data_IF_873957716633
#
_entry.id   IF_873957716633
#
_cell.length_a   1.000
_cell.length_b   1.000
_cell.length_c   1.000
_cell.angle_alpha   90.00
_cell.angle_beta   90.00
_cell.angle_gamma   90.00
#
_symmetry.space_group_name_H-M   'P 1'
#
loop_
_entity.id
_entity.type
_entity.pdbx_description
1 polymer ?
#
# COMPACT_ATOMS: atom_id res chain seq x y z
N UNK A 1 7.89 -26.14 4.72
CA UNK A 1 8.66 -25.52 6.17
C UNK A 1 9.81 -26.36 6.83
N UNK A 2 9.52 -27.64 6.09
CA UNK A 2 10.88 -28.73 6.83
C UNK A 2 12.37 -28.39 5.89
N UNK A 3 12.52 -27.62 4.99
CA UNK A 3 13.78 -27.37 4.12
C UNK A 3 13.39 -25.67 4.30
N UNK A 4 12.57 -24.96 4.75
CA UNK A 4 12.47 -23.77 4.65
C UNK A 4 12.96 -22.89 6.10
N UNK A 5 12.73 -24.01 7.66
CA UNK A 5 13.03 -23.75 8.50
C UNK A 5 14.04 -23.37 9.10
N UNK A 6 15.41 -24.16 8.35
CA UNK A 6 16.73 -24.11 8.08
C UNK A 6 17.47 -22.33 7.58
N UNK A 7 16.33 -21.72 7.44
CA UNK A 7 16.81 -20.46 6.68
C UNK A 7 16.24 -19.06 7.26
N UNK A 8 14.92 -19.43 7.85
CA UNK A 8 14.03 -17.68 8.73
C UNK A 8 14.09 -18.18 9.68
N UNK A 9 14.00 -17.02 10.30
CA UNK A 9 13.97 -17.03 12.24
C UNK A 9 13.86 -15.64 12.24
N UNK A 10 13.44 -15.25 13.63
CA UNK A 10 13.40 -14.10 14.39
C UNK A 10 14.32 -12.79 13.75
N UNK A 11 15.76 -13.19 14.11
CA UNK A 11 16.59 -12.38 13.54
C UNK A 11 17.54 -12.81 12.41
N UNK A 12 16.64 -13.29 11.45
CA UNK A 12 17.35 -13.83 9.90
C UNK A 12 16.64 -13.40 9.05
N UNK A 13 16.01 -14.29 7.95
CA UNK A 13 14.74 -14.12 7.58
C UNK A 13 13.41 -14.13 7.62
N UNK A 14 12.16 -13.29 7.87
CA UNK A 14 11.35 -13.03 8.69
C UNK A 14 10.37 -13.10 6.61
N UNK A 15 9.61 -14.28 6.78
CA UNK A 15 8.61 -14.46 5.81
C UNK A 15 7.11 -13.72 5.98
N UNK A 16 6.52 -13.23 4.91
CA UNK A 16 5.06 -12.42 5.56
C UNK A 16 4.47 -13.26 4.17
N UNK A 17 2.89 -12.46 4.54
CA UNK A 17 1.94 -13.11 3.80
C UNK A 17 1.71 -12.43 2.30
N UNK A 18 1.27 -12.76 1.27
CA UNK A 18 1.04 -12.04 0.21
C UNK A 18 -0.04 -12.90 -0.79
N UNK A 19 0.06 -12.30 -2.06
CA UNK A 19 -2.06 -12.51 -2.62
C UNK A 19 -1.52 -14.57 -2.26
N UNK A 20 -2.79 -15.08 -2.09
CA UNK A 20 -2.76 -16.24 -1.60
C UNK A 20 -2.66 -17.12 -0.28
N UNK A 21 -1.83 -15.97 0.16
CA UNK A 21 -0.80 -16.34 1.66
C UNK A 21 -1.41 -15.86 2.70
N UNK A 22 -2.71 -16.08 3.32
CA UNK A 22 -3.31 -15.20 4.86
C UNK A 22 -2.60 -15.53 5.93
N UNK A 23 -3.18 -14.85 6.85
CA UNK A 23 -3.53 -15.72 7.99
C UNK A 23 -3.41 -17.18 8.22
N UNK A 24 -4.34 -17.70 7.83
CA UNK A 24 -4.49 -19.30 7.65
C UNK A 24 -3.26 -20.16 7.16
N UNK A 25 -2.34 -19.47 6.23
CA UNK A 25 -1.33 -20.07 5.81
C UNK A 25 -0.43 -19.64 6.76
N UNK A 26 0.04 -18.86 6.99
CA UNK A 26 0.81 -17.96 8.02
C UNK A 26 0.78 -18.59 8.97
N UNK A 27 -0.77 -18.98 9.86
CA UNK A 27 -0.96 -20.18 11.10
C UNK A 27 0.08 -21.59 10.69
N UNK A 28 -0.43 -21.80 9.54
CA UNK A 28 0.24 -23.26 9.02
C UNK A 28 1.36 -23.23 9.05
N UNK A 29 1.97 -22.41 8.61
CA UNK A 29 3.37 -22.34 8.78
C UNK A 29 4.41 -22.13 9.66
N UNK A 30 3.60 -20.84 10.74
CA UNK A 30 4.09 -21.20 11.79
C UNK A 30 3.66 -22.16 13.55
N UNK A 31 3.28 -22.90 13.55
CA UNK A 31 2.85 -24.14 13.93
C UNK A 31 3.91 -24.98 13.45
N UNK A 32 3.97 -25.50 12.32
CA UNK A 32 5.45 -25.94 11.09
C UNK A 32 6.46 -25.55 12.12
N UNK A 33 7.03 -24.62 12.15
CA UNK A 33 8.17 -24.01 12.36
C UNK A 33 8.55 -24.39 13.56
N UNK A 34 7.28 -23.88 14.34
CA UNK A 34 7.14 -23.85 15.94
C UNK A 34 7.34 -25.54 16.28
N UNK A 35 6.92 -26.59 15.48
CA UNK A 35 7.15 -28.04 15.73
C UNK A 35 8.62 -28.49 15.46
N UNK A 36 9.32 -28.07 14.73
CA UNK A 36 10.36 -28.52 13.57
C UNK A 36 11.17 -28.06 14.95
N UNK A 37 12.12 -26.78 15.37
CA UNK A 37 12.40 -25.80 16.14
C UNK A 37 12.45 -26.22 17.10
N UNK A 38 11.39 -26.28 17.61
CA UNK A 38 11.14 -26.11 19.36
C UNK A 38 10.78 -24.88 19.76
N UNK A 39 10.86 -23.87 19.40
CA UNK A 39 11.15 -22.48 19.67
C UNK A 39 9.29 -21.81 19.29
N UNK A 40 9.24 -20.34 20.13
CA UNK A 40 8.80 -19.68 19.90
C UNK A 40 8.82 -18.54 19.84
N UNK A 41 9.39 -17.65 19.02
CA UNK A 41 9.83 -16.54 18.08
C UNK A 41 9.16 -15.94 17.21
N UNK A 42 9.66 -14.70 16.97
CA UNK A 42 9.34 -13.63 15.73
C UNK A 42 9.04 -14.03 14.69
N UNK A 43 8.97 -15.30 14.21
CA UNK A 43 9.43 -15.51 12.52
C UNK A 43 7.75 -15.84 12.06
N UNK A 44 8.10 -15.20 10.96
CA UNK A 44 6.82 -14.70 10.33
C UNK A 44 5.97 -13.27 10.67
N UNK A 45 5.52 -12.74 9.62
CA UNK A 45 4.26 -11.99 9.99
C UNK A 45 3.01 -12.21 9.97
N UNK A 46 1.98 -11.34 10.08
CA UNK A 46 0.83 -11.40 9.55
C UNK A 46 0.09 -12.86 10.41
N UNK A 47 0.96 -12.99 11.85
CA UNK A 47 0.53 -13.81 12.64
C UNK A 47 -1.16 -13.96 13.15
N UNK A 48 -1.74 -14.68 13.65
CA UNK A 48 -2.94 -14.66 14.43
C UNK A 48 -2.27 -14.20 15.79
N UNK A 49 -3.31 -13.52 16.64
CA UNK A 49 -2.96 -12.43 17.95
C UNK A 49 -3.19 -13.61 18.68
N UNK A 50 -3.43 -15.28 19.49
CA UNK A 50 -2.75 -15.30 20.15
C UNK A 50 -1.29 -16.28 20.10
N UNK A 51 -0.36 -16.35 19.03
CA UNK A 51 0.17 -16.43 18.59
C UNK A 51 1.59 -15.51 18.00
N UNK A 52 1.43 -14.18 18.70
CA UNK A 52 2.61 -13.05 18.20
C UNK A 52 2.20 -12.19 16.85
N UNK A 53 1.03 -12.18 16.89
CA UNK A 53 0.39 -11.43 15.51
C UNK A 53 0.08 -9.95 16.34
N UNK A 54 0.19 -8.67 15.36
CA UNK A 54 -0.29 -7.33 15.49
C UNK A 54 -1.88 -7.11 15.37
N UNK A 55 -2.30 -6.36 15.84
CA UNK A 55 -3.37 -5.41 15.67
C UNK A 55 -3.73 -4.50 14.48
N UNK A 56 -4.53 -4.36 14.04
CA UNK A 56 -4.63 -3.67 12.80
C UNK A 56 -3.97 -3.98 11.59
N UNK A 57 -2.70 -4.97 11.60
CA UNK A 57 -1.98 -5.81 10.59
C UNK A 57 -3.02 -6.11 9.75
N UNK A 58 -4.29 -6.35 9.68
CA UNK A 58 -5.15 -6.67 8.60
C UNK A 58 -5.34 -5.23 7.70
N UNK A 59 -5.72 -4.27 8.66
CA UNK A 59 -5.92 -2.90 7.97
C UNK A 59 -5.14 -2.46 7.38
N UNK A 60 -3.76 -2.28 7.79
CA UNK A 60 -2.81 -1.52 7.95
C UNK A 60 -2.19 -1.25 6.22
N UNK A 61 -2.59 -1.88 5.01
CA UNK A 61 -2.30 -1.24 3.67
C UNK A 61 -3.57 -0.46 3.25
N UNK A 62 -4.35 -0.61 3.08
CA UNK A 62 -5.72 0.44 2.98
C UNK A 62 -5.62 1.63 4.06
N UNK A 63 -5.73 1.24 5.45
CA UNK A 63 -5.38 2.39 6.02
C UNK A 63 -4.25 3.28 6.04
N UNK A 64 -2.95 2.72 6.17
CA UNK A 64 -1.67 3.57 5.33
C UNK A 64 -1.68 4.59 3.74
N UNK A 65 -2.01 3.72 2.86
CA UNK A 65 -2.91 4.62 1.62
C UNK A 65 -3.37 5.59 2.22
N UNK A 66 -4.67 5.69 2.88
CA UNK A 66 -5.14 6.45 3.04
C UNK A 66 -4.62 7.77 3.77
N UNK A 67 -3.91 7.71 5.04
CA UNK A 67 -2.96 8.73 6.10
C UNK A 67 -1.76 8.85 4.88
N UNK A 68 -1.52 8.44 3.81
CA UNK A 68 -0.31 8.80 3.07
C UNK A 68 -1.15 10.02 1.65
N UNK A 69 -2.31 9.20 1.18
CA UNK A 69 -3.22 10.56 0.30
C UNK A 69 -3.74 11.54 0.95
N UNK A 70 -3.70 11.53 2.71
CA UNK A 70 -4.39 12.68 3.80
C UNK A 70 -3.50 13.53 3.89
N UNK A 71 -1.82 13.28 3.87
CA UNK A 71 -0.78 14.19 3.33
C UNK A 71 -0.17 14.84 2.07
N UNK A 72 -0.79 14.10 1.28
CA UNK A 72 -0.46 14.77 0.02
C UNK A 72 -1.51 15.79 -0.63
N UNK A 73 -3.09 15.53 0.10
CA UNK A 73 -4.27 16.88 -0.36
C UNK A 73 -3.66 17.80 0.86
N UNK A 74 -3.38 17.55 1.96
CA UNK A 74 -2.58 19.03 2.80
C UNK A 74 -1.59 19.48 2.50
N UNK A 75 -1.20 18.75 1.53
CA UNK A 75 0.38 19.83 1.01
C UNK A 75 0.14 20.56 -0.37
N UNK A 76 -1.19 20.00 -1.05
CA UNK A 76 -1.65 21.20 -2.10
C UNK A 76 -3.25 21.68 -1.31
N UNK A 77 -3.22 22.29 -0.39
CA UNK A 77 -4.66 22.82 0.52
C UNK A 77 -5.86 22.35 0.45
N UNK A 78 -5.87 21.29 0.03
CA UNK A 78 -7.10 20.29 0.23
C UNK A 78 -7.13 19.12 1.29
N UNK A 79 -8.44 18.98 1.62
CA UNK A 79 -8.99 17.83 2.39
C UNK A 79 -9.42 16.33 2.03
N UNK A 80 -9.75 15.39 2.91
CA UNK A 80 -10.54 14.16 2.41
C UNK A 80 -11.74 14.23 2.54
N UNK A 81 -12.27 15.67 3.34
CA UNK A 81 -13.88 15.39 3.80
C UNK A 81 -14.65 15.95 2.74
N UNK A 82 -15.97 15.43 2.08
CA UNK A 82 -16.41 15.82 1.07
C UNK A 82 -15.77 15.26 -0.24
N UNK A 83 -15.04 14.68 -0.78
CA UNK A 83 -14.05 13.89 -1.98
C UNK A 83 -15.10 12.68 -2.38
N UNK A 84 -14.94 12.72 -3.40
CA UNK A 84 -15.48 11.69 -4.33
C UNK A 84 -14.68 10.73 -4.64
N UNK A 85 -14.50 8.95 -4.03
CA UNK A 85 -13.04 8.61 -4.57
C UNK A 85 -13.70 7.50 -5.25
N UNK A 86 -12.95 6.96 -5.93
CA UNK A 86 -12.90 5.75 -6.90
C UNK A 86 -12.24 4.97 -6.61
N UNK A 87 -12.22 3.59 -5.95
CA UNK A 87 -11.15 2.57 -5.54
C UNK A 87 -11.30 1.00 -6.53
N UNK A 88 -10.70 0.59 -6.92
CA UNK A 88 -11.06 -0.26 -7.85
C UNK A 88 -10.59 -1.90 -6.27
N UNK A 89 -10.88 -3.21 -6.96
CA UNK A 89 -10.68 -3.94 -5.68
C UNK A 89 -11.76 -4.16 -5.05
N UNK A 90 -12.07 -5.70 -4.60
CA UNK A 90 -12.67 -5.58 -3.26
C UNK A 90 -12.19 -6.35 -2.19
N UNK A 91 -10.93 -6.74 -2.21
CA UNK A 91 -10.33 -7.44 -1.40
C UNK A 91 -9.52 -6.64 -0.14
N UNK A 92 -8.88 -7.36 0.73
CA UNK A 92 -8.24 -6.52 1.96
C UNK A 92 -7.73 -5.30 1.94
N UNK A 93 -7.19 -4.75 0.85
CA UNK A 93 -6.47 -3.60 0.47
C UNK A 93 -7.45 -2.58 0.07
N UNK A 94 -8.67 -2.73 -0.65
CA UNK A 94 -9.66 -2.24 -1.28
C UNK A 94 -10.92 -1.93 0.35
N UNK A 95 -10.95 -2.88 0.82
CA UNK A 95 -11.97 -2.90 1.87
C UNK A 95 -11.77 -1.74 2.84
N UNK A 96 -10.37 -1.53 3.76
CA UNK A 96 -9.87 -1.00 4.45
C UNK A 96 -9.26 0.02 3.82
N UNK A 97 -9.30 0.00 2.22
CA UNK A 97 -9.01 2.11 1.94
C UNK A 97 -10.36 2.44 1.85
N UNK A 98 -12.12 1.89 1.58
CA UNK A 98 -13.14 2.55 1.97
C UNK A 98 -13.42 2.68 3.12
N UNK A 99 -13.31 1.92 4.16
CA UNK A 99 -13.36 1.99 5.40
C UNK A 99 -12.60 3.71 5.88
N UNK A 100 -11.36 3.58 5.87
CA UNK A 100 -10.82 4.89 6.43
C UNK A 100 -10.80 5.55 5.57
N UNK A 101 -11.06 6.12 4.22
CA UNK A 101 -11.50 6.88 3.45
C UNK A 101 -13.36 7.39 4.10
N UNK A 102 -14.13 6.54 4.24
CA UNK A 102 -15.44 7.24 5.02
C UNK A 102 -15.13 7.82 6.57
N UNK A 103 -14.22 7.18 7.25
CA UNK A 103 -13.47 7.84 8.29
C UNK A 103 -12.91 9.07 8.16
N UNK A 104 -12.43 9.05 7.06
CA UNK A 104 -12.10 10.68 7.00
C UNK A 104 -12.97 11.31 6.14
N UNK A 105 -13.72 11.59 6.13
CA UNK A 105 -15.36 12.43 5.35
C UNK A 105 -15.47 11.91 4.11
N UNK A 106 -14.20 10.98 3.30
CA UNK A 106 -14.77 11.75 1.92
C UNK A 106 -15.91 9.89 1.26
N UNK A 107 -16.16 9.73 0.44
CA UNK A 107 -17.36 8.78 -0.13
C UNK A 107 -16.47 8.76 -1.56
N UNK A 108 -16.66 6.90 -0.91
CA UNK A 108 -16.23 6.02 -1.85
C UNK A 108 -17.29 5.36 -2.67
N UNK A 109 -17.61 6.14 -3.58
CA UNK A 109 -18.77 5.36 -4.98
C UNK A 109 -18.65 3.75 -6.17
N UNK A 110 -17.08 3.39 -5.53
CA UNK A 110 -17.15 2.00 -6.57
C UNK A 110 -16.32 0.95 -5.67
N UNK A 111 -16.19 -0.23 -5.86
CA UNK A 111 -15.33 -1.20 -5.62
C UNK A 111 -15.59 -2.15 -7.16
N UNK A 112 -14.76 -2.98 -7.17
CA UNK A 112 -14.58 -4.27 -8.21
C UNK A 112 -13.87 -5.30 -7.87
N UNK A 113 -14.22 -6.44 -8.57
CA UNK A 113 -13.66 -7.49 -8.82
C UNK A 113 -13.15 -8.32 -9.89
N UNK A 114 -13.13 -9.27 -10.38
CA UNK A 114 -12.70 -9.91 -10.98
C UNK A 114 -14.09 -10.10 -12.37
N UNK A 115 -15.02 -10.03 -11.89
CA UNK A 115 -16.13 -10.28 -12.76
C UNK A 115 -16.60 -9.21 -13.17
N UNK A 116 -16.46 -7.78 -12.58
CA UNK A 116 -17.46 -6.65 -12.73
C UNK A 116 -17.23 -5.34 -12.01
N UNK A 117 -17.77 -4.77 -11.37
CA UNK A 117 -17.59 -3.30 -10.62
C UNK A 117 -19.04 -2.75 -10.33
N UNK A 118 -18.85 -2.61 -8.95
CA UNK A 118 -19.99 -1.41 -8.52
C UNK A 118 -20.16 0.00 -8.71
N UNK A 119 -20.91 0.81 -8.74
CA UNK A 119 -21.03 2.40 -8.88
C UNK A 119 -22.41 2.37 -7.80
N UNK A 120 -22.02 2.89 -6.84
CA UNK A 120 -22.87 3.06 -5.95
C UNK A 120 -23.28 4.64 -5.21
N UNK A 121 -23.76 5.39 -5.99
CA UNK A 121 -23.46 6.92 -6.05
C UNK A 121 -24.26 7.88 -4.31
N UNK A 122 -24.64 6.58 -3.32
CA UNK A 122 -25.01 6.99 -2.37
C UNK A 122 -23.60 6.59 -0.99
N UNK A 123 -22.86 5.76 -1.55
CA UNK A 123 -21.18 5.53 -1.34
C UNK A 123 -21.36 3.86 -0.53
N UNK A 124 -20.14 3.53 -0.63
CA UNK A 124 -20.13 2.02 -0.38
C UNK A 124 -20.26 1.57 1.17
N UNK A 125 -21.27 0.63 0.97
CA UNK A 125 -21.54 0.11 2.40
C UNK A 125 -20.74 -1.20 3.13
N UNK A 126 -19.55 -0.59 3.83
CA UNK A 126 -18.27 -1.11 4.36
C UNK A 126 -18.59 -2.67 4.83
N UNK A 127 -19.96 -2.75 5.15
CA UNK A 127 -20.17 -3.90 6.56
C UNK A 127 -20.96 -4.82 5.94
N UNK A 128 -21.47 -4.38 4.40
CA UNK A 128 -22.31 -4.89 3.41
C UNK A 128 -21.58 -6.04 2.71
N UNK A 129 -20.22 -4.57 2.34
CA UNK A 129 -19.02 -5.44 1.26
C UNK A 129 -18.14 -6.64 1.95
N UNK A 130 -17.82 -6.12 3.48
CA UNK A 130 -17.22 -6.98 4.28
C UNK A 130 -18.39 -8.92 4.63
N UNK A 131 -19.11 -8.22 4.79
CA UNK A 131 -20.30 -9.43 4.78
C UNK A 131 -20.15 -10.50 3.19
N UNK A 132 -20.10 -9.83 2.10
CA UNK A 132 -20.59 -10.43 1.30
C UNK A 132 -18.61 -11.10 0.78
N UNK A 133 -17.83 -10.38 0.88
CA UNK A 133 -16.27 -10.75 0.41
C UNK A 133 -15.92 -11.12 1.47
N UNK A 134 -15.74 -11.47 3.16
CA UNK A 134 -15.46 -12.15 3.35
C UNK A 134 -16.00 -12.99 4.28
N UNK A 135 -17.18 -12.88 4.46
CA UNK A 135 -17.55 -14.00 5.32
C UNK A 135 -18.80 -14.91 4.45
N UNK A 136 -19.51 -14.64 3.43
CA UNK A 136 -19.54 -15.30 2.47
C UNK A 136 -18.48 -15.84 0.87
N UNK A 137 -17.85 -15.12 1.11
CA UNK A 137 -16.58 -15.43 -0.24
C UNK A 137 -17.53 -15.16 -1.67
N UNK A 138 -18.45 -14.21 -2.02
CA UNK A 138 -19.51 -14.21 -2.78
C UNK A 138 -18.44 -13.23 -4.31
N UNK A 139 -19.23 -12.91 -5.14
CA UNK A 139 -19.01 -11.77 -6.17
C UNK A 139 -19.91 -10.74 -5.63
N UNK A 140 -19.92 -9.77 -6.39
CA UNK A 140 -19.93 -8.43 -6.54
C UNK A 140 -21.92 -8.60 -6.38
N UNK A 141 -22.32 -9.12 -7.67
CA UNK A 141 -23.68 -9.54 -7.57
C UNK A 141 -24.51 -9.59 -6.69
N UNK A 142 -23.76 -9.93 -5.51
CA UNK A 142 -24.64 -10.32 -3.89
C UNK A 142 -24.76 -9.24 -3.73
N UNK A 143 -23.70 -7.76 -3.40
CA UNK A 143 -23.54 -6.63 -3.23
C UNK A 143 -24.66 -5.46 -3.81
N UNK A 144 -24.66 -5.94 -4.99
CA UNK A 144 -25.75 -5.36 -5.67
C UNK A 144 -27.28 -5.64 -5.66
N UNK A 145 -27.55 -7.29 -5.76
CA UNK A 145 -28.68 -7.62 -4.75
C UNK A 145 -29.39 -7.15 -3.80
N UNK A 146 -28.31 -6.87 -2.92
CA UNK A 146 -28.46 -6.20 -1.42
C UNK A 146 -28.97 -4.93 -0.89
N UNK A 147 -28.22 -4.23 -2.21
CA UNK A 147 -28.38 -3.05 -1.61
C UNK A 147 -28.74 -2.21 -2.98
N UNK A 148 -30.08 -1.56 -2.86
CA UNK A 148 -30.89 -0.85 -3.96
C UNK A 148 -29.98 0.18 -5.21
N UNK A 149 -29.51 0.96 -4.18
CA UNK A 149 -29.05 1.98 -4.63
C UNK A 149 -27.16 1.91 -5.39
N UNK A 150 -26.68 0.62 -5.43
CA UNK A 150 -25.60 -0.15 -6.12
C UNK A 150 -26.24 -0.61 -7.76
N UNK A 151 -25.61 0.12 -8.27
CA UNK A 151 -25.35 -0.55 -9.63
C UNK A 151 -23.92 -1.70 -10.28
N UNK A 152 -24.21 -3.10 -10.33
CA UNK A 152 -23.60 -3.82 -11.17
C UNK A 152 -23.37 -3.67 -12.52
N UNK A 153 -22.15 -3.35 -13.11
CA UNK A 153 -21.48 -3.18 -14.10
C UNK A 153 -20.53 -4.90 -14.61
N UNK A 154 -20.61 -5.51 -16.07
CA UNK A 154 -19.80 -6.34 -15.66
C UNK A 154 -18.41 -5.66 -16.79
N UNK A 155 -17.38 -6.87 -16.18
CA UNK A 155 -16.01 -6.41 -16.93
C UNK A 155 -15.46 -5.03 -15.94
N UNK A 156 -14.71 -4.44 -16.85
CA UNK A 156 -13.84 -3.07 -16.35
C UNK A 156 -14.59 -1.57 -16.44
N UNK A 157 -14.40 -0.70 -15.99
CA UNK A 157 -15.33 0.52 -15.87
C UNK A 157 -15.08 1.42 -14.90
N UNK A 158 -14.71 1.09 -13.72
CA UNK A 158 -14.03 1.50 -12.42
C UNK A 158 -13.72 2.97 -12.47
N UNK A 159 -12.66 3.03 -13.72
CA UNK A 159 -11.83 4.48 -13.84
C UNK A 159 -13.18 5.78 -14.68
N UNK A 160 -14.05 5.30 -15.26
CA UNK A 160 -15.24 6.03 -16.22
C UNK A 160 -16.15 7.44 -14.86
N UNK A 161 -15.98 6.50 -13.58
CA UNK A 161 -16.45 7.50 -12.78
C UNK A 161 -15.67 8.67 -12.29
N UNK A 162 -16.50 9.88 -12.48
CA UNK A 162 -16.63 11.22 -12.08
C UNK A 162 -15.73 10.92 -10.50
N UNK A 163 -14.47 11.53 -10.05
CA UNK A 163 -13.70 11.39 -8.84
C UNK A 163 -12.97 12.49 -8.48
N UNK A 164 -12.69 12.56 -7.49
CA UNK A 164 -11.95 13.69 -7.11
C UNK A 164 -10.03 13.16 -6.85
N UNK A 165 -10.67 11.28 -6.32
CA UNK A 165 -9.44 10.72 -5.84
C UNK A 165 -9.42 9.36 -6.59
N UNK A 166 -8.38 8.64 -6.96
CA UNK A 166 -8.80 7.59 -7.39
C UNK A 166 -7.38 6.84 -6.74
N UNK A 167 -7.73 5.30 -6.32
CA UNK A 167 -6.93 4.55 -5.65
C UNK A 167 -7.30 2.74 -6.02
N UNK A 168 -5.78 2.54 -6.80
CA UNK A 168 -6.06 1.32 -7.88
C UNK A 168 -5.58 0.22 -6.66
N UNK A 169 -6.72 -0.34 -6.01
CA UNK A 169 -6.17 -1.53 -4.97
C UNK A 169 -6.40 -3.21 -5.36
N UNK A 170 -6.87 -2.79 -6.78
CA UNK A 170 -6.82 -4.64 -7.17
C UNK A 170 -6.03 -5.42 -7.68
N UNK A 171 -5.31 -4.65 -8.96
CA UNK A 171 -4.31 -5.65 -9.47
C UNK A 171 -3.22 -4.72 -10.39
N UNK A 172 -2.02 -5.48 -10.86
CA UNK A 172 -1.14 -5.22 -11.44
C UNK A 172 -1.61 -4.78 -12.41
N UNK A 173 -1.33 -3.84 -13.08
CA UNK A 173 -1.80 -3.24 -14.79
C UNK A 173 -3.08 -3.32 -14.75
N UNK A 174 -4.54 -2.34 -14.21
CA UNK A 174 -5.35 -2.69 -14.16
C UNK A 174 -6.24 -1.13 -14.75
N UNK A 175 -4.58 -0.35 -14.58
CA UNK A 175 -5.13 1.39 -15.04
C UNK A 175 -4.44 1.32 -16.06
N UNK A 176 -5.18 1.52 -17.48
CA UNK A 176 -4.32 1.63 -18.55
C UNK A 176 -4.32 2.77 -19.30
N UNK A 177 -3.72 3.38 -20.20
CA UNK A 177 -3.75 4.64 -20.88
C UNK A 177 -5.07 5.41 -21.22
N UNK A 178 -6.20 4.35 -21.90
CA UNK A 178 -7.16 5.24 -22.14
C UNK A 178 -7.96 5.71 -20.59
N UNK A 179 -7.74 4.89 -19.57
CA UNK A 179 -8.57 5.22 -18.43
C UNK A 179 -7.85 6.39 -17.36
N UNK A 180 -6.45 6.57 -18.08
CA UNK A 180 -5.74 7.66 -17.31
C UNK A 180 -6.77 8.80 -18.07
N UNK A 181 -6.69 8.93 -19.54
CA UNK A 181 -7.55 10.15 -19.83
C UNK A 181 -8.95 10.24 -19.67
N UNK A 182 -9.71 9.30 -19.43
CA UNK A 182 -10.85 9.09 -18.80
C UNK A 182 -10.31 9.88 -17.15
N UNK A 183 -10.13 9.73 -16.61
CA UNK A 183 -9.58 10.23 -14.88
C UNK A 183 -9.26 11.59 -15.28
N UNK A 184 -8.19 11.89 -16.30
CA UNK A 184 -7.97 13.30 -16.33
C UNK A 184 -9.18 14.15 -16.82
N UNK A 185 -9.86 13.49 -18.06
CA UNK A 185 -11.24 14.26 -18.77
C UNK A 185 -12.31 14.73 -17.38
N UNK A 186 -12.40 13.47 -16.43
CA UNK A 186 -13.45 13.80 -15.26
C UNK A 186 -12.88 15.23 -14.39
N UNK A 187 -11.30 15.60 -14.22
CA UNK A 187 -10.81 15.86 -13.45
C UNK A 187 -10.59 15.07 -11.99
N UNK A 188 -10.06 14.51 -11.89
CA UNK A 188 -9.30 13.65 -10.79
C UNK A 188 -8.33 13.97 -10.54
N UNK A 189 -7.97 14.66 -9.39
CA UNK A 189 -6.92 15.44 -8.93
C UNK A 189 -5.98 14.46 -8.37
N UNK A 190 -5.72 12.97 -7.91
CA UNK A 190 -5.17 12.16 -7.52
C UNK A 190 -5.44 10.81 -7.28
N UNK A 191 -4.01 10.38 -8.21
CA UNK A 191 -3.87 8.74 -8.09
C UNK A 191 -2.95 8.37 -7.02
N UNK A 192 -3.61 7.28 -6.02
CA UNK A 192 -2.28 6.37 -4.97
C UNK A 192 -2.56 5.11 -5.17
N UNK A 193 -1.66 4.65 -5.54
CA UNK A 193 -1.70 2.95 -5.41
C UNK A 193 -1.50 2.29 -4.47
N UNK A 194 -2.75 1.75 -4.03
CA UNK A 194 -2.88 0.54 -2.99
C UNK A 194 -2.46 -1.19 -3.44
N UNK A 195 -2.62 -1.16 -4.64
CA UNK A 195 -2.16 -2.48 -5.23
C UNK A 195 -0.42 -2.04 -5.64
N UNK A 196 0.31 -3.41 -5.88
CA UNK A 196 1.50 -3.07 -7.09
C UNK A 196 1.61 -3.04 -8.12
N UNK A 197 1.99 -1.84 -8.80
CA UNK A 197 2.23 -1.37 -10.07
C UNK A 197 0.61 -1.49 -11.07
N UNK A 198 -0.44 -0.99 -10.26
CA UNK A 198 -1.77 -1.40 -11.08
C UNK A 198 -1.81 -0.43 -11.97
N UNK A 199 -1.24 0.88 -12.23
CA UNK A 199 -1.01 1.63 -13.49
C UNK A 199 -0.16 1.18 -14.46
N UNK A 200 -0.12 1.25 -15.53
CA UNK A 200 0.52 1.42 -16.80
C UNK A 200 1.47 2.07 -16.99
N UNK A 201 3.36 2.69 -17.19
CA UNK A 201 3.91 3.73 -17.36
C UNK A 201 3.65 4.22 -18.13
N UNK A 202 3.07 4.25 -19.21
CA UNK A 202 2.21 5.38 -20.17
C UNK A 202 1.19 6.30 -19.44
N UNK A 203 0.41 5.74 -18.72
CA UNK A 203 -0.56 5.68 -17.98
C UNK A 203 -0.11 6.63 -17.02
N UNK A 204 1.09 6.15 -16.23
CA UNK A 204 1.54 6.94 -14.70
C UNK A 204 2.31 8.39 -15.41
N UNK A 205 2.77 7.88 -16.83
CA UNK A 205 3.62 9.63 -17.26
C UNK A 205 2.63 10.29 -17.93
N UNK A 206 1.32 10.15 -18.67
CA UNK A 206 0.06 10.83 -18.90
C UNK A 206 -0.74 11.43 -18.17
N UNK A 207 -0.81 10.90 -16.43
CA UNK A 207 -1.51 11.05 -15.03
C UNK A 207 -0.28 12.99 -14.84
N UNK A 208 0.80 12.46 -14.64
CA UNK A 208 1.65 13.42 -14.45
C UNK A 208 1.84 14.42 -15.29
N UNK A 209 2.10 14.33 -16.61
CA UNK A 209 2.46 15.48 -17.55
C UNK A 209 0.57 16.55 -17.31
N UNK A 210 -0.34 16.11 -17.00
CA UNK A 210 -1.25 16.15 -17.17
C UNK A 210 -1.71 17.27 -15.56
N UNK A 211 -0.71 17.03 -14.72
CA UNK A 211 -0.82 17.63 -13.39
C UNK A 211 -1.97 16.96 -12.35
N UNK A 212 -2.23 15.32 -12.71
CA UNK A 212 -2.36 14.45 -11.52
C UNK A 212 -1.48 14.23 -9.99
N UNK A 213 -1.86 14.61 -8.92
CA UNK A 213 -1.31 13.94 -7.95
C UNK A 213 -0.61 12.41 -8.47
N UNK A 214 0.50 12.07 -8.24
CA UNK A 214 0.55 10.49 -8.64
C UNK A 214 1.18 9.80 -7.95
N UNK A 215 1.17 8.82 -6.63
CA UNK A 215 2.01 8.32 -5.72
C UNK A 215 2.14 7.33 -5.82
N UNK A 216 3.20 6.45 -6.68
CA UNK A 216 3.49 4.88 -7.02
C UNK A 216 3.45 4.24 -5.72
N UNK A 217 2.71 2.64 -5.83
CA UNK A 217 2.80 1.72 -4.41
C UNK A 217 3.65 1.22 -3.67
N UNK A 218 4.94 1.65 -4.41
CA UNK A 218 6.14 1.78 -3.46
C UNK A 218 6.34 2.66 -2.10
N UNK A 219 5.49 3.33 -2.55
CA UNK A 219 5.34 4.43 -0.90
C UNK A 219 3.97 4.61 -0.70
N UNK A 220 2.77 4.43 -1.32
CA UNK A 220 1.37 4.73 -1.24
C UNK A 220 1.23 3.35 -0.61
N UNK A 221 1.21 1.79 -0.71
CA UNK A 221 0.87 1.05 -0.06
C UNK A 221 1.83 0.32 0.91
N UNK A 222 3.14 1.26 1.81
CA UNK A 222 3.77 0.82 1.92
C UNK A 222 3.27 0.15 3.73
N UNK A 223 2.31 0.66 4.10
CA UNK A 223 1.33 0.24 5.29
C UNK A 223 1.21 -1.09 5.79
N UNK A 224 1.24 -2.14 5.06
CA UNK A 224 1.82 -3.40 5.14
C UNK A 224 2.75 -3.37 5.78
N UNK A 225 3.86 -3.79 5.11
CA UNK A 225 4.99 -3.87 5.26
C UNK A 225 5.72 -2.91 6.62
N UNK A 226 4.97 -1.99 6.82
CA UNK A 226 5.12 -1.15 8.30
C UNK A 226 5.11 -1.62 9.32
N UNK A 227 3.45 -2.17 9.30
CA UNK A 227 2.87 -2.80 10.64
C UNK A 227 3.27 -4.57 10.80
N UNK A 228 3.96 -4.91 9.54
CA UNK A 228 4.98 -5.89 9.46
C UNK A 228 5.98 -6.16 10.33
N UNK A 229 6.96 -4.65 10.38
CA UNK A 229 7.74 -4.17 11.24
C UNK A 229 7.40 -4.11 12.35
N UNK A 230 5.95 -3.24 12.75
CA UNK A 230 6.02 -3.25 14.30
C UNK A 230 5.51 -4.64 15.12
N UNK A 231 4.94 -5.36 13.79
CA UNK A 231 4.72 -6.70 14.59
C UNK A 231 5.96 -7.34 15.08
N UNK A 232 7.20 -7.04 14.32
CA UNK A 232 8.07 -7.82 14.38
C UNK A 232 9.07 -6.91 16.10
N UNK A 233 8.74 -6.21 16.12
CA UNK A 233 9.29 -5.13 17.40
C UNK A 233 8.52 -5.67 18.11
N UNK A 234 7.30 -5.74 18.67
CA UNK A 234 6.21 -6.19 19.14
C UNK A 234 6.85 -7.65 20.18
N UNK A 235 7.25 -8.47 19.19
CA UNK A 235 7.59 -10.10 19.11
C UNK A 235 9.03 -9.48 19.71
N UNK A 236 10.33 -9.16 19.44
CA UNK A 236 11.02 -8.48 19.84
C UNK A 236 11.27 -8.11 21.61
N UNK A 237 9.77 -7.36 22.02
CA UNK A 237 10.21 -6.68 22.82
C UNK A 237 9.12 -7.57 23.82
N UNK A 238 8.35 -8.46 23.89
CA UNK A 238 7.84 -9.88 23.98
C UNK A 238 6.07 -9.02 24.75
N UNK A 239 5.91 -7.96 24.28
CA UNK A 239 4.55 -7.29 24.20
C UNK A 239 3.59 -7.00 23.04
N UNK A 240 2.30 -7.13 23.28
CA UNK A 240 1.43 -6.55 22.72
C UNK A 240 0.59 -4.88 22.68
N UNK A 241 0.66 -4.48 21.53
CA UNK A 241 0.08 -2.86 21.69
C UNK A 241 -0.86 -3.39 21.37
N UNK A 242 -1.53 -1.77 21.88
CA UNK A 242 -3.18 -1.70 21.65
C UNK A 242 -3.57 -1.55 20.08
N UNK A 243 -4.45 -1.67 19.27
CA UNK A 243 -4.99 -1.15 18.24
C UNK A 243 -4.46 0.59 17.94
N UNK A 244 -4.82 1.28 19.02
CA UNK A 244 -4.68 2.96 18.41
C UNK A 244 -2.93 3.65 18.87
N UNK A 245 -2.22 2.34 19.66
CA UNK A 245 -1.24 2.64 19.38
C UNK A 245 -0.31 2.03 18.10
N UNK A 246 -0.50 0.76 17.53
CA UNK A 246 -0.31 0.12 16.45
C UNK A 246 -0.84 1.38 15.08
N UNK A 247 -2.16 1.73 15.36
CA UNK A 247 -2.32 2.41 14.09
C UNK A 247 -1.98 4.02 14.11
N UNK A 248 -1.86 4.82 15.41
CA UNK A 248 -0.66 5.94 15.68
C UNK A 248 0.82 5.76 15.11
N UNK A 249 1.01 5.03 15.19
CA UNK A 249 2.29 4.94 14.83
C UNK A 249 2.53 4.61 12.89
N UNK A 250 1.45 3.56 13.02
CA UNK A 250 1.69 3.40 11.70
C UNK A 250 1.17 4.89 10.58
N UNK A 251 0.52 5.74 11.06
CA UNK A 251 0.27 7.09 10.71
C UNK A 251 1.32 7.68 10.60
N UNK A 252 2.08 8.16 11.77
CA UNK A 252 3.22 8.37 11.69
C UNK A 252 4.63 7.69 10.44
N UNK A 253 4.38 6.85 10.10
CA UNK A 253 5.37 6.20 9.49
C UNK A 253 4.75 6.40 8.01
N UNK A 254 3.26 6.71 7.53
CA UNK A 254 3.12 7.17 6.13
C UNK A 254 3.15 8.40 6.35
N UNK A 255 3.20 9.44 6.93
CA UNK A 255 3.03 10.71 6.77
C UNK A 255 4.62 10.98 6.71
N UNK A 256 5.79 10.18 7.70
CA UNK A 256 7.08 10.58 7.02
C UNK A 256 7.58 9.83 5.87
N UNK A 257 6.77 9.34 5.56
CA UNK A 257 7.50 8.45 3.98
C UNK A 257 6.37 9.39 3.09
N UNK A 258 5.76 10.16 3.28
CA UNK A 258 5.17 11.17 2.22
C UNK A 258 6.20 12.21 2.69
N UNK A 259 6.30 12.70 3.43
CA UNK A 259 7.48 13.66 3.44
C UNK A 259 9.29 13.40 3.23
N UNK A 260 9.63 12.01 3.15
CA UNK A 260 10.79 11.89 3.00
C UNK A 260 10.94 11.67 1.40
N UNK A 261 10.08 11.47 0.38
CA UNK A 261 9.55 11.46 -0.85
C UNK A 261 9.24 12.26 -1.49
N UNK A 262 9.02 13.35 -0.91
CA UNK A 262 8.46 14.46 -1.28
C UNK A 262 9.55 15.72 -1.34
N UNK A 263 10.30 16.10 -0.02
CA UNK A 263 11.49 16.70 0.63
C UNK A 263 12.94 15.91 -0.42
N UNK A 264 12.46 14.90 -0.83
CA UNK A 264 13.86 14.16 -1.81
C UNK A 264 13.54 14.66 -3.39
N UNK A 265 11.93 14.31 -3.77
CA UNK A 265 11.51 15.43 -5.50
C UNK A 265 11.95 17.03 -5.30
N UNK A 266 11.38 17.20 -4.07
CA UNK A 266 12.42 19.04 -4.41
C UNK A 266 13.78 18.73 -4.15
N UNK A 267 14.44 18.77 -3.71
CA UNK A 267 15.96 18.74 -3.33
C UNK A 267 16.70 18.22 -4.96
N UNK A 268 15.94 16.97 -5.54
CA UNK A 268 16.89 16.75 -6.78
C UNK A 268 15.87 17.18 -7.88
N UNK A 269 15.31 18.10 -7.78
CA UNK A 269 14.61 18.90 -9.03
C UNK A 269 13.60 18.05 -9.55
N UNK A 270 13.35 17.41 -8.64
CA UNK A 270 11.66 16.17 -9.64
C UNK A 270 10.38 17.33 -8.66
N UNK A 271 10.21 18.25 -8.79
CA UNK A 271 9.44 18.35 -7.77
C UNK A 271 7.95 18.36 -8.41
N UNK A 272 7.25 17.71 -7.65
CA UNK A 272 5.53 17.15 -7.95
C UNK A 272 5.94 15.95 -8.36
N UNK A 273 7.51 14.88 -8.32
CA UNK A 273 7.01 14.32 -8.95
C UNK A 273 7.41 12.95 -8.00
N UNK A 274 6.59 12.70 -7.45
CA UNK A 274 6.61 11.14 -6.50
C UNK A 274 7.00 10.31 -6.28
N UNK A 275 6.86 9.50 -7.60
CA UNK A 275 7.63 8.38 -8.31
C UNK A 275 8.74 8.59 -8.19
N UNK A 276 9.81 9.55 -8.62
CA UNK A 276 10.96 9.66 -8.69
C UNK A 276 11.55 10.24 -7.19
N UNK A 277 10.83 10.60 -6.56
CA UNK A 277 11.26 11.23 -5.27
C UNK A 277 11.40 9.64 -4.23
N UNK A 278 10.15 8.92 -4.47
CA UNK A 278 10.36 7.64 -3.78
C UNK A 278 11.61 6.52 -4.14
N UNK A 279 11.79 6.60 -5.32
CA UNK A 279 13.06 6.26 -5.79
C UNK A 279 14.30 6.76 -5.27
N UNK A 280 14.66 8.17 -5.22
CA UNK A 280 15.49 8.96 -4.84
C UNK A 280 15.94 8.31 -3.36
N UNK A 281 14.66 8.56 -2.70
CA UNK A 281 15.09 8.69 -1.03
C UNK A 281 15.20 7.37 -0.70
N UNK A 282 14.44 6.32 -1.18
CA UNK A 282 15.33 4.61 -0.79
C UNK A 282 16.44 4.46 -1.01
N UNK A 283 17.10 4.72 -2.47
CA UNK A 283 18.36 4.69 -2.65
C UNK A 283 19.05 5.73 -1.85
N UNK A 284 19.06 6.78 -1.21
CA UNK A 284 19.84 7.93 -0.76
C UNK A 284 19.88 7.08 0.96
N UNK A 285 18.65 6.22 1.49
CA UNK A 285 18.87 5.58 2.58
C UNK A 285 19.62 4.33 2.47
N UNK A 286 19.43 3.62 1.58
CA UNK A 286 20.29 2.62 1.65
C UNK A 286 21.50 2.76 1.10
N UNK A 287 21.94 3.51 0.35
CA UNK A 287 23.64 3.67 0.23
C UNK A 287 24.06 4.55 1.48
N UNK A 288 23.74 5.28 2.26
CA UNK A 288 23.83 5.60 3.84
C UNK A 288 24.10 4.41 4.42
N UNK A 289 23.52 3.25 4.32
CA UNK A 289 23.11 2.40 5.46
C UNK A 289 24.87 1.28 4.94
N UNK A 290 25.19 1.41 3.49
CA UNK A 290 26.22 0.34 3.23
C UNK A 290 27.39 1.32 3.59
N UNK A 291 26.85 2.58 3.25
CA UNK A 291 28.59 3.46 3.90
C UNK A 291 29.07 3.62 4.96
N UNK A 292 28.15 3.37 6.02
CA UNK A 292 28.04 3.80 7.29
C UNK A 292 28.40 2.13 7.93
N UNK A 293 27.91 1.44 7.24
CA UNK A 293 27.91 -0.90 7.81
C UNK A 293 29.22 -0.35 7.47
N UNK A 294 29.83 0.30 6.43
CA UNK A 294 31.44 -0.45 5.99
C UNK A 294 31.56 -1.29 4.97
N UNK A 295 29.80 -1.77 4.85
CA UNK A 295 29.61 -2.80 3.67
C UNK A 295 30.81 -2.51 2.08
N UNK A 296 30.64 -0.93 1.78
CA UNK A 296 31.18 -0.77 0.88
C UNK A 296 32.69 0.10 1.12
N UNK A 297 33.89 -0.43 0.77
CA UNK A 297 35.07 0.20 0.85
C UNK A 297 35.25 1.36 -0.13
N UNK A 298 34.34 2.14 -0.22
CA UNK A 298 34.20 3.26 -1.08
C UNK A 298 35.63 4.12 -1.04
N UNK A 299 36.48 4.12 -2.07
CA UNK A 299 37.70 5.07 -1.77
C UNK A 299 37.18 6.18 -1.87
N UNK A 300 37.16 6.87 -0.89
CA UNK A 300 36.74 8.83 -0.27
C UNK A 300 36.24 9.79 -1.96
N UNK A 301 36.68 9.03 -2.85
CA UNK A 301 37.02 10.01 -4.03
C UNK A 301 36.53 10.04 -5.36
N UNK A 302 35.37 8.56 -5.86
CA UNK A 302 35.16 8.52 -6.67
C UNK A 302 33.01 8.32 -6.71
N UNK A 303 32.79 8.18 -5.50
CA UNK A 303 31.46 7.94 -5.40
C UNK A 303 30.53 8.99 -4.41
N UNK A 304 30.83 10.13 -3.57
CA UNK A 304 30.35 11.25 -3.45
C UNK A 304 29.69 12.23 -4.10
N UNK A 305 30.20 12.16 -5.42
CA UNK A 305 29.61 12.65 -6.49
C UNK A 305 27.97 12.07 -6.32
N UNK A 306 27.88 10.43 -6.53
CA UNK A 306 27.03 9.82 -6.52
C UNK A 306 26.04 10.10 -5.82
N UNK A 307 26.30 9.89 -4.20
CA UNK A 307 25.66 10.18 -3.24
C UNK A 307 24.76 11.48 -2.85
N UNK A 308 25.38 12.69 -3.70
CA UNK A 308 25.34 13.92 -3.95
C UNK A 308 24.24 14.34 -5.06
N UNK A 309 24.08 13.94 -6.29
CA UNK A 309 23.53 13.81 -7.28
C UNK A 309 23.35 12.48 -7.78
N UNK A 310 22.44 11.61 -7.32
CA UNK A 310 21.82 10.15 -7.48
C UNK A 310 21.17 10.47 -9.02
N UNK A 311 20.86 11.46 -9.61
CA UNK A 311 20.22 11.60 -11.10
C UNK A 311 20.81 10.75 -12.14
N UNK A 312 22.27 10.87 -11.59
CA UNK A 312 23.04 10.30 -13.20
C UNK A 312 23.12 8.98 -12.80
N UNK A 313 22.54 8.03 -12.27
CA UNK A 313 22.67 6.37 -11.96
C UNK A 313 21.52 5.59 -12.54
N UNK A 314 21.67 5.18 -13.90
CA UNK A 314 20.99 4.47 -14.55
C UNK A 314 20.32 3.36 -14.18
N UNK A 315 19.42 3.03 -13.51
CA UNK A 315 18.92 1.97 -12.63
C UNK A 315 18.55 1.10 -13.57
N UNK A 316 19.60 0.06 -13.31
CA UNK A 316 19.63 -1.64 -14.03
C UNK A 316 18.85 -2.49 -13.01
N UNK A 317 18.36 -2.65 -11.79
CA UNK A 317 18.12 -3.50 -10.99
C UNK A 317 17.29 -3.09 -10.02
N UNK A 318 16.00 -4.20 -9.37
CA UNK A 318 14.98 -4.32 -8.32
C UNK A 318 15.79 -4.38 -7.01
N UNK A 319 15.71 -3.58 -6.52
CA UNK A 319 16.65 -3.05 -4.88
C UNK A 319 15.06 -3.51 -3.97
N UNK A 320 14.87 -4.46 -4.10
CA UNK A 320 13.56 -4.51 -2.41
C UNK A 320 14.82 -4.20 -1.48
N UNK A 321 14.28 -3.01 -0.86
CA UNK A 321 14.98 -2.81 0.71
C UNK A 321 13.41 -2.80 1.27
N UNK A 322 13.93 -4.29 2.96
CA UNK A 322 12.92 -4.42 4.05
C UNK A 322 13.13 -3.03 4.72
#
# INVERSE_FOLDING_TARGET
MTELCKYIGADTDVPAGDIGTGAREIGYMFGQYKRIRGLYEGVLTGKGLTYGGSLARTEATGYGLLYLTEELMKDHNETMEGKTVVVSGAGNVAIYAIQKAHQMGAKVVTCSDSTGWIYDPEGIDVDLLKEVKEVKRARLTEYAAARPSAEYHEGRGVWQIKCDIALPCATQNELLIDDAKQLVANGCKAVCEGANMPTTIDATEYLQENGVWFVGGKAANAGGVATSALEMSQNSERLSWTFEEVDAKLKNIMVNIYHNINDAAKRYGFEGNYVVGANIAGFVKGSRSYVGSGCLLIRKYKYSKYIENPVNIRFTGVFVCV
#
